data_IF_675839132716
#
_entry.id   IF_675839132716
#
_cell.length_a   1.000
_cell.length_b   1.000
_cell.length_c   1.000
_cell.angle_alpha   90.00
_cell.angle_beta   90.00
_cell.angle_gamma   90.00
#
_symmetry.space_group_name_H-M   'P 1'
#
loop_
_entity.id
_entity.type
_entity.pdbx_description
1 polymer ?
#
# COMPACT_ATOMS: atom_id res chain seq x y z
N UNK A 1 -34.91 32.55 -18.24
CA UNK A 1 -35.41 31.03 -17.41
C UNK A 1 -33.55 30.35 -17.46
N UNK A 2 -33.52 31.05 -15.82
CA UNK A 2 -31.96 30.34 -15.25
C UNK A 2 -31.73 29.01 -15.19
N UNK A 3 -31.62 28.33 -15.80
CA UNK A 3 -30.30 27.11 -16.34
C UNK A 3 -29.56 27.25 -15.07
N UNK A 4 -30.24 26.76 -13.72
CA UNK A 4 -28.84 26.66 -12.19
C UNK A 4 -28.01 25.83 -12.66
N UNK A 5 -26.69 26.10 -12.68
CA UNK A 5 -25.53 25.86 -12.77
C UNK A 5 -25.38 24.77 -11.63
N UNK A 6 -25.56 23.43 -11.91
CA UNK A 6 -25.15 22.31 -10.55
C UNK A 6 -23.61 22.62 -10.26
N UNK A 7 -23.18 23.39 -8.85
CA UNK A 7 -22.05 22.87 -8.40
C UNK A 7 -21.83 21.74 -8.16
N UNK A 8 -21.42 20.64 -8.77
CA UNK A 8 -20.67 19.33 -8.39
C UNK A 8 -19.93 19.37 -7.19
N UNK A 9 -20.42 19.83 -6.35
CA UNK A 9 -19.41 19.80 -5.03
C UNK A 9 -19.17 18.90 -4.83
N UNK A 10 -17.53 18.35 -4.83
CA UNK A 10 -16.63 16.96 -4.51
C UNK A 10 -17.18 16.80 -3.32
N UNK A 11 -17.95 15.99 -3.07
CA UNK A 11 -17.90 15.38 -1.81
C UNK A 11 -16.11 14.93 -1.25
N UNK A 12 -15.76 15.50 0.19
CA UNK A 12 -14.46 15.04 -0.21
C UNK A 12 -14.23 13.29 0.16
N UNK A 13 -13.36 13.11 -0.77
CA UNK A 13 -12.79 11.68 -0.92
C UNK A 13 -12.71 11.21 0.83
N UNK A 14 -13.31 9.89 0.62
CA UNK A 14 -13.09 9.13 1.79
C UNK A 14 -11.70 8.56 2.53
N UNK A 15 -10.95 9.00 3.02
CA UNK A 15 -9.46 8.79 3.48
C UNK A 15 -9.36 7.59 2.87
N UNK A 16 -8.05 7.40 2.49
CA UNK A 16 -7.71 5.78 1.98
C UNK A 16 -7.60 4.62 3.17
N UNK A 17 -8.16 4.37 3.18
CA UNK A 17 -7.47 3.05 4.06
C UNK A 17 -5.94 2.20 4.00
N UNK A 18 -5.07 2.20 5.00
CA UNK A 18 -4.17 1.42 4.99
C UNK A 18 -4.22 0.68 6.27
N UNK A 19 -3.55 -0.73 5.87
CA UNK A 19 -3.13 -1.75 7.15
C UNK A 19 -1.43 -1.86 6.75
N UNK A 20 -1.08 -1.92 8.01
CA UNK A 20 0.25 -2.26 7.99
C UNK A 20 0.83 -3.43 8.51
N UNK A 21 1.24 -4.48 7.73
CA UNK A 21 1.63 -5.66 8.21
C UNK A 21 3.17 -5.84 8.38
N UNK A 22 3.22 -6.37 9.35
CA UNK A 22 5.30 -6.12 10.19
C UNK A 22 4.77 -7.44 10.81
N UNK A 23 6.71 -7.98 11.13
CA UNK A 23 6.74 -8.34 12.43
C UNK A 23 7.65 -7.97 13.54
N UNK A 24 7.09 -8.37 14.39
CA UNK A 24 7.75 -7.83 15.94
C UNK A 24 9.27 -8.06 16.32
N UNK A 25 10.08 -7.62 15.38
CA UNK A 25 11.24 -8.10 15.37
C UNK A 25 11.92 -7.60 16.08
N UNK A 26 11.87 -6.24 16.73
CA UNK A 26 12.55 -6.04 18.10
C UNK A 26 11.37 -4.55 18.31
N UNK A 27 12.16 -3.80 19.87
CA UNK A 27 10.96 -2.62 20.37
C UNK A 27 11.18 -1.79 19.29
N UNK A 28 12.56 -1.64 18.80
CA UNK A 28 13.00 -0.66 17.88
C UNK A 28 12.32 -0.55 16.78
N UNK A 29 12.06 -2.26 16.15
CA UNK A 29 11.28 -2.09 14.92
C UNK A 29 9.81 -1.81 15.21
N UNK A 30 9.34 -1.82 16.11
CA UNK A 30 7.94 -2.21 16.66
C UNK A 30 7.86 -0.24 16.58
N UNK A 31 8.51 -0.34 17.10
CA UNK A 31 8.48 1.80 17.33
C UNK A 31 8.07 2.82 15.82
N UNK A 32 9.20 1.92 15.34
CA UNK A 32 9.73 2.46 13.62
C UNK A 32 8.30 2.34 13.16
N UNK A 33 7.32 1.27 13.56
CA UNK A 33 6.51 0.41 12.57
C UNK A 33 5.38 1.67 12.90
N UNK A 34 5.11 2.12 14.72
CA UNK A 34 4.24 2.77 14.99
C UNK A 34 4.11 3.90 14.80
N UNK A 35 5.64 5.24 14.49
CA UNK A 35 5.99 6.25 14.13
C UNK A 35 5.34 6.48 12.66
N UNK A 36 5.95 5.48 12.14
CA UNK A 36 5.23 5.27 10.69
C UNK A 36 3.62 5.15 10.45
N UNK A 37 2.68 4.72 10.96
CA UNK A 37 1.50 4.89 11.28
C UNK A 37 0.75 5.70 11.92
N UNK A 38 1.25 6.35 12.71
CA UNK A 38 0.98 7.68 13.53
C UNK A 38 1.37 8.85 12.43
N UNK A 39 2.28 9.04 11.82
CA UNK A 39 2.65 10.14 10.56
C UNK A 39 1.71 9.87 9.52
N UNK A 40 1.44 8.66 8.98
CA UNK A 40 0.18 8.26 7.86
C UNK A 40 -1.03 9.51 8.59
N UNK A 41 -1.68 8.82 9.75
CA UNK A 41 -2.65 8.93 10.15
C UNK A 41 -2.50 10.88 10.26
N UNK A 42 -1.38 11.39 10.91
CA UNK A 42 -1.33 12.56 10.75
C UNK A 42 -1.49 13.51 9.26
N UNK A 43 -1.50 12.46 7.68
CA UNK A 43 -1.31 13.06 6.77
C UNK A 43 -2.73 12.70 6.25
N UNK A 44 -3.72 12.12 7.04
CA UNK A 44 -5.47 12.22 6.55
C UNK A 44 -5.46 10.85 5.72
N UNK A 45 -4.52 9.75 6.43
CA UNK A 45 -4.68 8.54 5.68
C UNK A 45 -4.99 7.17 7.17
N UNK A 46 -6.18 6.51 6.76
CA UNK A 46 -7.02 5.87 7.79
C UNK A 46 -5.98 4.58 8.03
N UNK A 47 -4.75 4.66 8.64
CA UNK A 47 -3.76 3.55 8.72
C UNK A 47 -4.19 2.45 10.03
N UNK A 48 -4.03 1.71 10.28
CA UNK A 48 -4.53 0.65 11.06
C UNK A 48 -3.04 -0.44 11.64
N UNK A 49 -2.55 -0.38 12.84
CA UNK A 49 -1.87 -1.80 12.85
C UNK A 49 -2.05 -2.18 14.30
N UNK A 50 -1.89 -3.35 14.92
CA UNK A 50 -2.18 -4.08 15.57
C UNK A 50 -1.87 -3.76 16.94
N UNK A 51 -0.73 -2.72 17.10
CA UNK A 51 -0.22 -2.13 18.63
C UNK A 51 -1.72 -1.09 18.81
N UNK A 52 -2.57 -0.40 18.02
CA UNK A 52 -3.67 0.26 18.46
C UNK A 52 -4.71 -0.32 19.13
N UNK A 53 -4.80 -2.08 18.83
CA UNK A 53 -6.05 -2.69 20.01
C UNK A 53 -4.89 -3.30 20.56
N UNK A 54 -5.65 -3.61 22.45
CA UNK A 54 -5.09 -4.23 23.16
C UNK A 54 -5.40 -5.76 23.36
N UNK A 55 -6.81 -6.04 22.44
CA UNK A 55 -7.67 -7.07 22.57
C UNK A 55 -8.28 -7.49 21.48
N UNK A 56 -8.09 -7.71 20.33
CA UNK A 56 -9.50 -8.03 19.59
C UNK A 56 -10.18 -9.07 19.63
N UNK A 57 -12.01 -8.65 20.27
CA UNK A 57 -12.88 -9.26 20.33
C UNK A 57 -12.74 -10.82 19.93
N UNK A 58 -12.84 -10.80 18.40
CA UNK A 58 -12.96 -11.61 17.01
C UNK A 58 -11.54 -12.53 17.32
N UNK A 59 -10.65 -12.35 17.81
CA UNK A 59 -9.21 -13.12 18.12
C UNK A 59 -8.58 -12.64 16.76
N UNK A 60 -7.10 -12.46 17.06
CA UNK A 60 -5.91 -12.01 16.36
C UNK A 60 -6.21 -12.21 14.69
N UNK A 61 -6.15 -13.74 14.13
CA UNK A 61 -6.88 -14.20 13.21
C UNK A 61 -7.45 -13.68 12.16
N UNK A 62 -8.95 -13.84 13.02
CA UNK A 62 -10.08 -12.82 12.19
C UNK A 62 -10.36 -11.58 12.07
N UNK A 63 -9.56 -11.20 12.90
CA UNK A 63 -9.02 -9.45 12.99
C UNK A 63 -8.27 -9.23 11.52
N UNK A 64 -7.18 -9.65 11.35
CA UNK A 64 -6.24 -9.83 10.66
C UNK A 64 -6.52 -9.09 9.39
N UNK A 65 -7.79 -10.78 9.27
CA UNK A 65 -8.44 -11.11 7.45
C UNK A 65 -9.13 -9.93 7.40
N UNK A 66 -9.98 -9.74 8.68
CA UNK A 66 -10.59 -8.58 8.35
C UNK A 66 -10.41 -7.21 7.97
N UNK A 67 -9.10 -6.51 8.61
CA UNK A 67 -8.25 -5.47 8.23
C UNK A 67 -7.81 -5.87 6.77
N UNK A 68 -7.29 -6.80 6.25
CA UNK A 68 -6.74 -7.03 5.21
C UNK A 68 -8.28 -6.53 4.26
N UNK A 69 -9.24 -7.24 4.40
CA UNK A 69 -10.62 -6.97 3.42
C UNK A 69 -10.22 -5.46 3.13
N UNK A 70 -11.30 -5.40 4.87
CA UNK A 70 -11.37 -4.25 4.30
C UNK A 70 -10.05 -2.23 3.84
N UNK A 71 -9.29 -3.05 3.83
CA UNK A 71 -8.25 -1.83 3.65
C UNK A 71 -7.89 -1.39 2.27
N UNK A 72 -7.87 -0.56 1.25
CA UNK A 72 -7.73 0.27 0.15
C UNK A 72 -6.19 -0.45 0.04
N UNK A 73 -5.44 -0.43 0.93
CA UNK A 73 -3.91 -0.85 0.71
C UNK A 73 -3.33 -1.42 1.86
N UNK A 74 -2.63 -2.40 1.47
CA UNK A 74 -2.21 -3.29 2.84
C UNK A 74 -0.32 -2.97 2.65
N UNK A 75 0.25 -1.96 3.52
CA UNK A 75 1.80 -2.07 3.53
C UNK A 75 2.74 -3.41 4.17
N UNK A 76 3.53 -3.54 4.02
CA UNK A 76 3.99 -5.14 4.05
C UNK A 76 5.51 -4.65 4.41
N UNK A 77 5.78 -4.72 5.41
CA UNK A 77 7.26 -4.22 6.13
C UNK A 77 7.99 -5.38 5.71
N UNK A 78 9.17 -5.07 4.71
CA UNK A 78 9.92 -6.28 4.92
C UNK A 78 11.21 -6.20 5.68
N UNK A 79 11.56 -7.21 6.38
CA UNK A 79 13.03 -7.63 7.13
C UNK A 79 12.73 -9.09 6.86
N UNK A 80 14.55 -9.48 7.34
CA UNK A 80 15.01 -10.84 7.37
C UNK A 80 14.14 -11.67 7.93
N UNK A 81 13.55 -11.27 9.07
CA UNK A 81 12.62 -11.61 10.15
C UNK A 81 10.92 -12.15 9.69
N UNK A 82 10.93 -11.13 9.35
CA UNK A 82 9.53 -10.97 8.34
C UNK A 82 9.10 -12.19 7.57
N UNK A 83 10.47 -12.04 6.39
CA UNK A 83 10.39 -13.47 5.46
C UNK A 83 11.10 -14.58 5.77
N UNK A 84 12.08 -14.77 7.32
CA UNK A 84 12.00 -15.98 7.65
C UNK A 84 10.89 -16.98 8.19
N UNK A 85 9.93 -15.74 9.40
CA UNK A 85 8.59 -15.84 9.68
C UNK A 85 7.23 -16.67 8.72
N UNK A 86 7.72 -15.98 7.81
CA UNK A 86 6.69 -15.90 6.61
C UNK A 86 6.80 -17.55 6.02
N UNK A 87 7.95 -18.23 5.40
CA UNK A 87 8.37 -19.51 4.98
C UNK A 87 8.61 -20.14 6.53
N UNK A 88 8.67 -20.42 7.63
CA UNK A 88 8.38 -20.97 8.72
C UNK A 88 7.05 -21.76 8.79
N UNK A 89 6.85 -22.88 9.02
CA UNK A 89 5.61 -23.61 9.13
C UNK A 89 4.58 -23.03 10.12
N UNK A 90 2.93 -23.41 9.79
CA UNK A 90 1.59 -23.50 10.42
C UNK A 90 1.48 -22.57 11.49
N UNK A 91 2.52 -22.45 12.22
CA UNK A 91 2.29 -22.11 13.44
C UNK A 91 2.79 -20.18 13.69
N UNK A 92 3.48 -19.13 12.56
CA UNK A 92 3.33 -18.02 12.28
C UNK A 92 2.32 -17.60 11.88
N UNK A 93 2.03 -16.44 12.54
CA UNK A 93 0.94 -15.33 12.13
C UNK A 93 1.32 -14.82 10.54
N UNK A 94 2.47 -14.48 10.62
CA UNK A 94 2.69 -13.74 9.34
C UNK A 94 2.97 -14.53 8.14
N UNK A 95 2.66 -16.14 8.25
CA UNK A 95 2.68 -17.18 7.11
C UNK A 95 1.22 -17.53 6.70
N UNK A 96 0.08 -17.53 7.71
CA UNK A 96 -1.25 -17.24 7.51
C UNK A 96 -1.71 -15.95 6.64
N UNK A 97 -1.33 -15.08 6.93
CA UNK A 97 -1.50 -13.46 6.49
C UNK A 97 -0.72 -13.42 4.70
N UNK A 98 0.64 -13.90 4.35
CA UNK A 98 1.27 -13.61 3.59
C UNK A 98 0.84 -14.74 2.37
N UNK A 99 -0.51 -15.89 2.87
CA UNK A 99 -0.56 -17.05 2.00
C UNK A 99 -1.92 -16.20 1.57
N UNK A 100 -2.61 -15.91 2.32
CA UNK A 100 -3.64 -15.00 2.20
C UNK A 100 -3.38 -13.63 1.16
N UNK A 101 -2.70 -13.03 1.55
CA UNK A 101 -2.35 -12.23 0.58
C UNK A 101 -1.83 -12.52 -0.79
N UNK A 102 -1.34 -13.48 -0.80
CA UNK A 102 -1.13 -14.18 -2.32
C UNK A 102 -2.17 -14.75 -2.50
N UNK A 103 -2.95 -15.44 -2.23
CA UNK A 103 -4.24 -15.55 -2.97
C UNK A 103 -5.38 -15.15 -3.12
N UNK A 104 -5.58 -13.91 -2.52
CA UNK A 104 -6.12 -12.84 -3.48
C UNK A 104 -5.21 -11.97 -4.43
N UNK A 105 -3.84 -11.72 -4.35
CA UNK A 105 -3.58 -11.55 -5.76
C UNK A 105 -3.59 -12.42 -6.50
N UNK A 106 -3.75 -13.49 -6.69
CA UNK A 106 -3.65 -14.79 -7.62
C UNK A 106 -4.95 -14.52 -7.79
N UNK A 107 -5.97 -14.52 -7.40
CA UNK A 107 -7.91 -13.93 -7.59
C UNK A 107 -8.22 -13.35 -8.39
N UNK A 108 -7.30 -11.61 -7.90
CA UNK A 108 -6.88 -10.36 -9.32
C UNK A 108 -6.04 -10.89 -10.39
N UNK A 109 -5.77 -11.92 -10.78
CA UNK A 109 -4.94 -12.08 -11.79
C UNK A 109 -3.43 -11.65 -12.21
N UNK A 110 -3.17 -11.42 -10.45
CA UNK A 110 -1.90 -10.88 -10.52
C UNK A 110 -2.02 -9.32 -10.87
N UNK A 111 -2.63 -8.45 -10.34
CA UNK A 111 -2.99 -7.15 -10.88
C UNK A 111 -2.84 -7.29 -9.34
N UNK A 112 -2.06 -5.72 -8.92
CA UNK A 112 -1.66 -5.37 -7.68
C UNK A 112 -1.60 -3.94 -7.53
N UNK A 113 -2.80 -3.65 -7.27
CA UNK A 113 -3.47 -2.28 -6.64
C UNK A 113 -3.49 -2.35 -5.01
N UNK A 114 -3.65 -3.40 -4.48
CA UNK A 114 -3.34 -2.87 -3.07
C UNK A 114 -2.27 -3.49 -2.26
N UNK A 115 -1.33 -4.48 -2.60
CA UNK A 115 -0.42 -5.01 -1.88
C UNK A 115 0.79 -4.03 -2.09
N UNK A 116 1.71 -3.24 -1.08
CA UNK A 116 2.73 -2.17 -1.53
C UNK A 116 3.93 -2.91 -0.27
N UNK A 117 4.92 -3.83 -0.74
CA UNK A 117 6.14 -3.58 -0.09
C UNK A 117 7.15 -2.27 0.43
N UNK A 118 6.86 -2.07 1.72
CA UNK A 118 7.87 -1.52 2.20
C UNK A 118 9.26 -1.84 3.18
N UNK A 119 10.22 -1.07 2.56
CA UNK A 119 11.45 -1.26 3.74
C UNK A 119 12.09 0.37 4.60
N UNK A 120 12.25 -0.37 6.04
CA UNK A 120 12.57 1.27 6.64
C UNK A 120 14.39 1.09 6.13
N UNK A 121 15.10 0.39 5.25
CA UNK A 121 16.40 0.34 5.11
C UNK A 121 16.33 -0.09 3.32
N UNK A 122 17.08 0.39 2.83
CA UNK A 122 17.60 -0.31 1.44
C UNK A 122 17.87 -1.35 0.82
N UNK A 123 18.86 -2.03 2.01
CA UNK A 123 19.54 -3.12 2.33
C UNK A 123 18.37 -4.07 2.50
N UNK A 124 17.43 -4.13 3.03
CA UNK A 124 15.88 -5.30 3.01
C UNK A 124 15.09 -5.54 2.56
N UNK A 125 15.67 -4.53 1.16
CA UNK A 125 14.88 -4.70 -0.55
C UNK A 125 14.94 -6.07 -0.82
N UNK A 126 16.16 -7.09 -0.05
CA UNK A 126 16.74 -8.15 -0.96
C UNK A 126 15.37 -9.57 -0.27
N UNK A 127 14.50 -9.05 0.26
CA UNK A 127 14.15 -9.69 1.70
C UNK A 127 12.54 -9.79 1.46
N UNK A 128 12.09 -8.81 0.42
CA UNK A 128 11.12 -8.88 -0.07
C UNK A 128 10.98 -10.36 -1.05
N UNK A 129 9.54 -10.36 -1.06
CA UNK A 129 9.20 -11.74 -1.42
C UNK A 129 8.89 -12.22 -3.26
N UNK A 130 9.13 -12.94 -3.60
CA UNK A 130 9.56 -13.06 -4.91
C UNK A 130 8.68 -12.70 -5.49
N UNK A 131 6.93 -13.33 -4.97
CA UNK A 131 5.63 -13.00 -5.77
C UNK A 131 5.37 -11.04 -6.08
N UNK A 132 6.17 -10.53 -5.01
CA UNK A 132 6.24 -9.07 -4.73
C UNK A 132 6.89 -8.16 -5.56
N UNK A 133 8.46 -8.64 -6.12
CA UNK A 133 9.69 -7.92 -7.00
C UNK A 133 9.13 -7.23 -7.99
N UNK A 134 8.24 -8.46 -8.92
CA UNK A 134 7.36 -7.09 -10.44
C UNK A 134 6.98 -6.27 -10.08
N UNK A 135 6.47 -5.65 -8.73
CA UNK A 135 5.82 -4.24 -8.60
C UNK A 135 6.76 -2.98 -7.80
N UNK A 136 6.14 -1.94 -7.83
CA UNK A 136 6.99 -0.86 -6.86
C UNK A 136 7.06 -1.52 -5.42
N UNK A 137 7.91 -0.95 -4.79
CA UNK A 137 7.98 -0.50 -3.51
C UNK A 137 8.80 0.57 -3.20
N UNK A 138 8.50 1.03 -1.23
CA UNK A 138 8.90 1.87 -1.17
C UNK A 138 10.41 2.10 0.05
N UNK A 139 10.94 2.62 -0.50
CA UNK A 139 11.98 2.84 1.06
C UNK A 139 11.58 3.93 1.46
N UNK A 140 11.95 3.57 2.83
CA UNK A 140 12.13 5.15 3.98
C UNK A 140 12.79 5.30 4.84
N UNK A 141 14.19 5.42 4.58
CA UNK A 141 15.09 5.97 4.62
C UNK A 141 15.40 7.62 4.53
N UNK A 142 14.34 7.77 3.96
CA UNK A 142 14.63 9.66 3.95
C UNK A 142 13.17 10.30 3.44
N UNK A 143 12.91 11.61 3.64
CA UNK A 143 11.38 12.05 3.30
C UNK A 143 10.98 12.15 2.06
N UNK A 144 12.10 12.19 1.05
CA UNK A 144 11.29 11.71 -0.44
C UNK A 144 11.02 10.43 -0.50
N UNK A 145 11.31 9.29 0.13
CA UNK A 145 11.07 8.07 0.13
C UNK A 145 9.51 7.90 0.74
N UNK A 146 9.50 8.33 1.84
CA UNK A 146 7.98 8.58 2.47
C UNK A 146 7.09 9.11 1.47
N UNK A 147 7.18 10.53 1.00
CA UNK A 147 6.68 11.61 0.33
C UNK A 147 6.36 10.71 -0.99
N UNK A 148 6.86 9.75 -1.31
CA UNK A 148 6.72 8.80 -2.72
C UNK A 148 5.51 7.84 -2.30
N UNK A 149 5.69 7.13 -1.05
CA UNK A 149 4.45 6.36 -0.60
C UNK A 149 2.98 6.70 -0.40
N UNK A 150 3.79 8.16 0.63
CA UNK A 150 2.20 9.00 0.62
C UNK A 150 1.29 9.38 -0.71
N UNK A 151 1.96 10.12 -1.93
CA UNK A 151 1.72 10.29 -3.21
C UNK A 151 0.81 8.86 -3.85
N UNK A 152 1.52 7.76 -3.72
CA UNK A 152 0.91 6.56 -3.97
C UNK A 152 -0.67 6.12 -3.17
N UNK A 153 -0.60 6.23 -2.02
CA UNK A 153 -1.43 6.26 -1.16
C UNK A 153 -2.56 7.24 -1.22
N UNK A 154 -2.57 8.89 -1.58
CA UNK A 154 -3.31 9.88 -1.77
C UNK A 154 -4.03 9.79 -3.33
N UNK A 155 -3.33 8.81 -4.04
CA UNK A 155 -3.76 8.80 -5.81
C UNK A 155 -3.06 10.30 -6.27
N UNK A 156 -2.29 11.00 -5.69
CA UNK A 156 -1.34 12.64 -5.93
C UNK A 156 -0.41 11.92 -6.54
N UNK A 157 -0.17 12.00 -8.15
CA UNK A 157 0.97 11.84 -9.02
C UNK A 157 1.91 13.09 -8.96
N UNK A 158 3.58 12.89 -9.05
CA UNK A 158 4.46 13.60 -8.46
C UNK A 158 4.43 14.24 -10.29
N UNK A 159 4.06 14.24 -11.69
CA UNK A 159 3.60 14.36 -12.67
C UNK A 159 2.71 13.92 -12.82
N UNK A 160 1.66 15.48 -13.28
CA UNK A 160 0.11 15.01 -14.38
C UNK A 160 0.73 15.20 -15.72
N UNK A 161 -0.07 14.24 -16.08
CA UNK A 161 -0.36 13.86 -17.16
C UNK A 161 -1.18 14.49 -18.23
N UNK A 162 -0.42 15.64 -18.87
CA UNK A 162 -0.85 16.77 -19.67
C UNK A 162 -2.46 16.30 -20.83
N UNK A 163 -3.29 16.92 -21.16
CA UNK A 163 -4.48 16.22 -21.87
C UNK A 163 -3.87 16.31 -23.03
N UNK A 164 -4.73 15.29 -23.98
CA UNK A 164 -4.11 15.05 -24.67
C UNK A 164 -4.05 15.58 -26.15
N UNK A 165 -3.52 16.09 -26.87
CA UNK A 165 -3.53 17.16 -28.34
C UNK A 165 -4.39 16.69 -29.06
N UNK A 166 -5.26 17.61 -30.33
CA UNK A 166 -5.52 17.16 -31.46
C UNK A 166 -5.26 15.55 -31.95
N UNK A 167 -5.98 14.47 -32.56
CA UNK A 167 -5.23 13.45 -33.15
C UNK A 167 -4.83 14.01 -34.49
N UNK A 168 -3.48 13.68 -34.96
CA UNK A 168 -2.35 14.22 -36.19
C UNK A 168 -3.43 13.76 -37.35
N UNK A 169 -3.23 15.06 -37.89
CA UNK A 169 -3.42 15.16 -39.35
C UNK A 169 -2.83 13.86 -40.00
N UNK A 170 -3.63 12.96 -40.97
CA UNK A 170 -3.23 12.30 -41.93
C UNK A 170 -1.86 12.64 -42.85
N UNK A 171 -0.60 12.48 -42.85
CA UNK A 171 -0.28 13.54 -43.81
C UNK A 171 -0.78 12.53 -45.46
N UNK A 172 -1.18 13.39 -46.25
CA UNK A 172 -1.28 12.44 -47.55
C UNK A 172 -0.29 11.86 -48.01
N UNK A 173 -0.58 10.49 -49.18
CA UNK A 173 1.02 10.14 -49.82
C UNK A 173 1.92 10.86 -50.45
N UNK A 174 2.88 10.87 -49.90
CA UNK A 174 4.17 11.61 -50.64
C UNK A 174 4.19 11.33 -51.87
N UNK A 175 4.00 12.14 -53.09
CA UNK A 175 4.12 12.10 -54.37
C UNK A 175 5.52 12.06 -54.57
N UNK A 176 5.91 10.84 -55.45
CA UNK A 176 7.37 10.74 -56.27
C UNK A 176 7.98 11.67 -57.13
#
# INVERSE_FOLDING_TARGET
MDLKKLDTATQPSASPRALISYSHDSKGHSKQVLDLANQLRADGIDCRIDQYISNPSEGWPLWMDKQVEESDFVLIVFTERYTERSQQGRKSGVRFESVLMLQELYEAGMINDKFIPIVFEQKNSQHIHKWLKPYSYYVLESTAGYESLRRRLMDDPAVEMPALGPPPTKKGPIQP
#
